data_IF_476194793390
#
_entry.id   IF_476194793390
#
_cell.length_a   1.000
_cell.length_b   1.000
_cell.length_c   1.000
_cell.angle_alpha   90.00
_cell.angle_beta   90.00
_cell.angle_gamma   90.00
#
_symmetry.space_group_name_H-M   'P 1'
#
loop_
_entity.id
_entity.type
_entity.pdbx_description
1 polymer ?
#
# COMPACT_ATOMS: atom_id res chain seq x y z
N UNK A 1 -8.67 5.86 17.46
CA UNK A 1 -9.63 4.33 17.57
C UNK A 1 -11.12 5.12 16.78
N UNK A 2 -11.69 3.60 15.98
CA UNK A 2 -12.68 3.65 15.97
C UNK A 2 -13.68 2.39 16.26
N UNK A 3 -14.48 2.62 17.44
CA UNK A 3 -15.31 1.93 18.46
C UNK A 3 -16.03 1.19 17.63
N UNK A 4 -15.44 0.04 16.57
CA UNK A 4 -16.56 -1.04 16.61
C UNK A 4 -15.50 -2.49 16.54
N UNK A 5 -15.72 -3.34 17.42
CA UNK A 5 -14.66 -4.50 17.83
C UNK A 5 -14.80 -5.41 16.76
N UNK A 6 -14.53 -5.05 15.15
CA UNK A 6 -14.62 -5.81 14.28
C UNK A 6 -12.74 -6.26 13.90
N UNK A 7 -12.53 -7.29 14.12
CA UNK A 7 -11.24 -8.54 13.95
C UNK A 7 -10.87 -8.29 12.65
N UNK A 8 -10.16 -7.23 12.07
CA UNK A 8 -8.97 -7.41 10.81
C UNK A 8 -7.69 -8.50 10.91
N UNK A 9 -8.05 -9.46 10.02
CA UNK A 9 -6.56 -10.25 9.75
C UNK A 9 -6.39 -9.91 8.60
N UNK A 10 -5.10 -9.86 8.35
CA UNK A 10 -3.92 -9.53 7.04
C UNK A 10 -4.15 -11.17 6.18
N UNK A 11 -4.47 -10.87 5.17
CA UNK A 11 -4.35 -12.14 4.03
C UNK A 11 -3.06 -11.97 3.81
N UNK A 12 -2.86 -13.43 3.63
CA UNK A 12 -1.53 -13.87 3.07
C UNK A 12 -1.89 -15.15 1.99
N UNK A 13 -1.48 -14.44 0.88
CA UNK A 13 -1.37 -15.31 -0.09
C UNK A 13 -0.22 -15.89 -1.09
N UNK A 14 0.11 -17.36 -1.22
CA UNK A 14 1.55 -17.81 -1.59
C UNK A 14 0.59 -18.12 -3.02
N UNK A 15 1.29 -17.81 -4.23
CA UNK A 15 1.01 -17.97 -5.80
C UNK A 15 2.50 -18.87 -6.16
N UNK A 16 1.65 -19.70 -6.46
CA UNK A 16 2.99 -20.82 -7.72
C UNK A 16 2.32 -20.52 -8.94
N UNK A 17 3.54 -20.42 -10.53
CA UNK A 17 2.95 -20.33 -11.36
C UNK A 17 2.71 -21.77 -11.94
N UNK A 18 1.08 -21.79 -12.57
CA UNK A 18 0.58 -23.20 -12.83
C UNK A 18 0.75 -23.16 -14.47
N UNK A 19 1.06 -24.07 -14.95
CA UNK A 19 1.56 -24.62 -16.44
C UNK A 19 0.12 -24.30 -16.89
N UNK A 20 0.74 -23.61 -18.47
CA UNK A 20 -0.91 -23.05 -19.24
C UNK A 20 -1.82 -24.09 -19.57
N UNK A 21 -1.33 -25.71 -19.96
CA UNK A 21 -2.74 -26.51 -20.07
C UNK A 21 -3.41 -27.10 -18.30
N UNK A 22 -3.06 -26.18 -17.65
CA UNK A 22 -4.02 -26.68 -16.21
C UNK A 22 -4.89 -25.04 -16.02
N UNK A 23 -4.72 -24.22 -16.68
CA UNK A 23 -5.49 -23.21 -16.58
C UNK A 23 -6.61 -23.33 -16.92
N UNK A 24 -7.74 -23.18 -15.92
CA UNK A 24 -8.87 -23.18 -15.98
C UNK A 24 -9.76 -21.71 -16.79
N UNK A 25 -10.10 -22.12 -17.69
CA UNK A 25 -11.09 -20.82 -18.52
C UNK A 25 -12.23 -20.62 -17.87
N UNK A 26 -11.76 -19.80 -17.12
CA UNK A 26 -13.71 -18.79 -16.29
C UNK A 26 -13.96 -17.80 -17.27
N UNK A 27 -15.23 -18.73 -17.64
CA UNK A 27 -16.14 -18.14 -18.64
C UNK A 27 -16.34 -16.44 -18.19
N UNK A 28 -16.05 -15.00 -19.07
CA UNK A 28 -16.38 -14.09 -18.64
C UNK A 28 -17.27 -13.52 -19.29
N UNK A 29 -18.71 -13.27 -18.69
CA UNK A 29 -19.89 -13.31 -19.42
C UNK A 29 -18.94 -11.47 -20.49
N UNK A 30 -20.13 -11.12 -21.22
CA UNK A 30 -19.89 -10.03 -21.75
C UNK A 30 -19.82 -8.61 -21.15
N UNK A 31 -19.27 -7.52 -21.19
CA UNK A 31 -18.51 -6.50 -20.82
C UNK A 31 -19.73 -5.69 -21.23
N UNK A 32 -20.33 -5.73 -22.17
CA UNK A 32 -20.97 -4.63 -23.35
C UNK A 32 -20.12 -3.64 -23.65
N UNK A 33 -19.12 -3.45 -23.59
CA UNK A 33 -17.66 -2.87 -23.95
C UNK A 33 -17.34 -3.14 -25.28
N UNK A 34 -17.54 -2.85 -26.54
CA UNK A 34 -17.11 -2.80 -27.61
C UNK A 34 -15.36 -3.27 -27.38
N UNK A 35 -14.91 -4.22 -28.26
CA UNK A 35 -13.49 -5.06 -28.59
C UNK A 35 -12.65 -3.48 -29.00
N UNK A 36 -12.96 -2.82 -30.11
CA UNK A 36 -12.51 -1.93 -30.42
C UNK A 36 -12.10 -0.63 -29.60
N UNK A 37 -13.06 -0.57 -29.07
CA UNK A 37 -12.79 0.69 -27.47
C UNK A 37 -11.79 -0.10 -26.65
N UNK A 38 -11.88 -1.04 -26.55
CA UNK A 38 -10.65 -1.36 -25.31
C UNK A 38 -9.51 -1.96 -26.45
N UNK A 39 -9.32 -2.46 -27.60
CA UNK A 39 -7.82 -2.19 -28.64
C UNK A 39 -7.72 -0.67 -28.56
N UNK A 40 -8.36 0.15 -28.69
CA UNK A 40 -8.15 1.25 -28.89
C UNK A 40 -7.33 2.32 -27.22
N UNK A 41 -7.64 1.70 -26.49
CA UNK A 41 -7.35 1.83 -24.88
C UNK A 41 -6.07 1.71 -24.34
N UNK A 42 -6.13 -0.03 -25.17
CA UNK A 42 -4.50 -0.47 -25.12
C UNK A 42 -3.72 0.28 -25.67
N UNK A 43 -3.68 0.42 -27.11
CA UNK A 43 -2.85 0.96 -28.19
C UNK A 43 -2.83 2.47 -27.42
N UNK A 44 -3.59 3.66 -27.13
CA UNK A 44 -3.00 4.31 -26.23
C UNK A 44 -2.24 4.40 -25.58
N UNK A 45 -2.43 3.43 -24.17
CA UNK A 45 -1.76 3.35 -23.19
C UNK A 45 -0.41 2.66 -23.56
N UNK A 46 -0.23 1.79 -24.65
CA UNK A 46 1.33 1.42 -25.28
C UNK A 46 2.56 1.61 -25.20
N UNK A 47 2.46 3.14 -25.56
CA UNK A 47 4.00 3.73 -24.93
C UNK A 47 3.68 4.74 -24.21
N UNK A 48 2.75 4.63 -23.27
CA UNK A 48 3.15 5.70 -22.13
C UNK A 48 4.20 4.74 -21.47
N UNK A 49 5.63 5.66 -21.73
CA UNK A 49 6.95 5.33 -20.81
C UNK A 49 6.70 5.79 -19.71
N UNK A 50 6.62 4.74 -18.68
CA UNK A 50 6.83 4.97 -17.15
C UNK A 50 7.35 6.61 -17.04
N UNK A 51 7.35 7.52 -16.74
CA UNK A 51 8.23 8.91 -16.63
C UNK A 51 9.43 8.53 -15.84
N UNK A 52 10.69 8.37 -16.97
CA UNK A 52 11.78 7.76 -16.11
C UNK A 52 11.94 8.77 -15.49
N UNK A 53 12.52 8.62 -13.98
CA UNK A 53 13.12 9.42 -12.72
C UNK A 53 14.34 10.19 -13.59
N UNK A 54 15.12 10.45 -15.28
CA UNK A 54 16.06 10.89 -15.63
C UNK A 54 16.09 12.16 -14.45
N UNK A 55 17.38 11.45 -13.81
CA UNK A 55 18.10 12.55 -12.88
C UNK A 55 17.29 13.68 -12.20
N UNK A 56 15.76 13.45 -12.06
CA UNK A 56 14.90 13.97 -11.01
C UNK A 56 14.84 13.93 -9.70
N UNK A 57 15.24 14.22 -9.02
CA UNK A 57 15.12 14.15 -7.42
C UNK A 57 14.23 12.78 -6.73
N UNK A 58 14.71 11.81 -6.36
CA UNK A 58 13.85 10.64 -5.92
C UNK A 58 13.62 11.08 -4.46
N UNK A 59 11.91 10.92 -4.76
CA UNK A 59 11.51 10.78 -3.34
C UNK A 59 11.13 9.85 -2.34
N UNK A 60 11.54 9.80 -1.86
CA UNK A 60 11.71 8.90 -0.64
C UNK A 60 10.48 8.57 -0.06
N UNK A 61 9.61 9.45 0.40
CA UNK A 61 8.28 9.31 0.72
C UNK A 61 7.21 8.81 -0.12
N UNK A 62 7.50 8.62 -1.38
CA UNK A 62 6.31 8.08 -2.41
C UNK A 62 5.85 6.68 -1.80
N UNK A 63 4.63 6.31 -3.31
CA UNK A 63 4.14 4.89 -3.06
C UNK A 63 3.24 4.70 -1.68
N UNK A 64 2.92 6.00 -1.43
CA UNK A 64 1.63 5.73 0.30
C UNK A 64 2.56 5.78 1.87
N UNK A 65 3.96 5.60 1.30
CA UNK A 65 4.79 5.88 2.89
C UNK A 65 4.10 7.12 3.39
N UNK A 66 4.01 8.46 2.86
CA UNK A 66 3.14 9.35 3.78
C UNK A 66 2.31 9.61 3.22
N UNK A 67 1.20 9.72 4.54
CA UNK A 67 -0.09 9.96 4.41
C UNK A 67 -0.49 11.43 5.36
N UNK A 68 -1.34 12.04 4.27
CA UNK A 68 -1.94 13.41 5.37
C UNK A 68 -2.75 12.73 6.80
N UNK A 69 -2.08 13.74 8.05
CA UNK A 69 -2.32 13.37 9.00
C UNK A 69 -4.24 13.72 9.31
N UNK A 70 -4.77 14.75 8.52
CA UNK A 70 -6.03 15.06 8.79
C UNK A 70 -7.12 14.17 7.92
N UNK A 71 -6.78 13.90 6.60
CA UNK A 71 -7.74 12.98 5.45
C UNK A 71 -7.23 11.70 5.47
N UNK A 72 -5.87 11.31 5.75
CA UNK A 72 -5.56 9.79 5.31
C UNK A 72 -4.90 9.44 4.24
N UNK A 73 -5.44 10.26 3.05
CA UNK A 73 -4.89 9.84 1.76
C UNK A 73 -3.43 10.33 1.31
N UNK A 74 -2.71 9.56 0.38
CA UNK A 74 -1.31 9.76 0.12
C UNK A 74 -1.02 11.04 0.06
N UNK A 75 0.20 11.35 0.61
CA UNK A 75 0.53 12.87 0.00
C UNK A 75 1.22 12.53 -1.38
N UNK A 76 1.19 13.93 -2.24
CA UNK A 76 1.51 14.10 -3.30
C UNK A 76 2.77 15.09 -3.60
N UNK A 77 3.82 14.94 -4.51
CA UNK A 77 5.13 15.28 -3.81
C UNK A 77 4.28 16.72 -5.48
N UNK A 78 5.37 17.55 -4.96
CA UNK A 78 5.32 19.21 -5.73
C UNK A 78 7.14 19.56 -5.68
N UNK A 79 7.07 19.97 -6.86
CA UNK A 79 8.60 20.58 -7.16
C UNK A 79 8.69 22.06 -7.51
N UNK A 80 9.06 22.44 -7.07
CA UNK A 80 8.98 24.55 -7.80
C UNK A 80 10.54 24.71 -8.32
N UNK A 81 10.51 24.32 -9.71
CA UNK A 81 11.76 24.27 -10.44
C UNK A 81 11.85 26.02 -9.87
N UNK A 82 11.49 26.84 -10.49
CA UNK A 82 12.42 27.81 -10.12
C UNK A 82 12.98 28.35 -9.22
N UNK A 83 12.74 27.86 -7.46
CA UNK A 83 13.25 27.61 -6.25
C UNK A 83 14.50 26.36 -5.86
N UNK A 84 14.00 25.56 -6.84
CA UNK A 84 14.76 24.23 -6.69
C UNK A 84 13.99 23.28 -5.39
N UNK A 85 12.92 23.84 -5.08
CA UNK A 85 12.23 23.72 -4.08
C UNK A 85 11.45 22.74 -3.89
N UNK A 86 11.37 21.30 -2.72
CA UNK A 86 10.86 20.24 -2.96
C UNK A 86 10.16 19.97 -1.87
N UNK A 87 8.25 19.61 -2.15
CA UNK A 87 7.00 19.72 -1.10
C UNK A 87 6.60 18.59 -0.58
N UNK A 88 6.17 18.14 0.11
CA UNK A 88 5.17 16.78 0.47
C UNK A 88 3.32 18.07 0.55
N UNK A 89 2.68 17.68 -0.01
CA UNK A 89 1.43 17.80 0.11
C UNK A 89 0.19 17.64 0.04
N UNK A 90 -0.72 17.90 0.64
CA UNK A 90 -2.36 17.49 0.93
C UNK A 90 -2.85 17.04 -1.00
N UNK A 91 -2.95 15.90 -1.42
CA UNK A 91 -3.64 16.07 -2.84
C UNK A 91 -4.87 16.26 -2.45
N UNK A 92 -5.85 15.32 -1.45
CA UNK A 92 -6.82 15.86 -1.97
C UNK A 92 -7.37 17.39 -1.36
N UNK A 93 -6.44 18.12 -0.63
CA UNK A 93 -6.86 19.64 -0.27
C UNK A 93 -6.27 19.92 -1.69
N UNK A 94 -5.60 19.74 -2.32
CA UNK A 94 -4.95 20.21 -3.58
C UNK A 94 -6.07 20.34 -4.81
N UNK A 95 -6.11 19.44 -4.99
CA UNK A 95 -7.18 18.52 -6.02
C UNK A 95 -8.76 19.04 -5.50
N UNK A 96 -8.93 19.07 -4.69
CA UNK A 96 -10.84 19.49 -4.52
C UNK A 96 -10.69 21.03 -3.27
N UNK A 97 -9.60 21.72 -3.37
CA UNK A 97 -9.79 22.46 -2.26
C UNK A 97 -9.81 22.93 -0.71
N UNK A 98 -9.79 23.91 -0.24
CA UNK A 98 -9.55 23.58 1.22
C UNK A 98 -10.92 23.13 2.19
N UNK A 99 -12.02 23.30 1.63
CA UNK A 99 -13.10 22.56 2.59
C UNK A 99 -13.27 20.80 1.93
N UNK A 100 -12.51 20.10 1.15
CA UNK A 100 -11.87 18.94 1.14
C UNK A 100 -10.87 18.46 2.57
N UNK A 101 -10.00 19.08 2.99
CA UNK A 101 -9.07 18.70 4.09
C UNK A 101 -8.66 19.87 4.46
N UNK A 102 -8.31 19.88 5.86
CA UNK A 102 -8.18 20.90 6.74
C UNK A 102 -6.34 21.31 6.50
N UNK A 103 -5.87 20.71 5.98
CA UNK A 103 -4.59 20.41 6.41
C UNK A 103 -3.51 21.28 5.76
N UNK A 104 -3.58 22.60 5.45
CA UNK A 104 -2.70 23.31 5.13
C UNK A 104 -1.49 23.36 4.68
N UNK A 105 -0.96 22.57 5.54
CA UNK A 105 0.83 22.51 5.14
C UNK A 105 1.81 21.94 4.25
N UNK A 106 2.29 22.56 3.69
CA UNK A 106 3.29 21.67 3.31
C UNK A 106 4.70 21.46 3.71
N UNK A 107 5.29 20.09 3.48
CA UNK A 107 6.34 19.75 4.36
C UNK A 107 7.40 19.72 3.30
N UNK A 108 8.54 19.94 3.50
CA UNK A 108 9.71 20.16 2.77
C UNK A 108 10.28 18.90 2.55
N UNK A 109 10.59 18.58 1.38
CA UNK A 109 11.09 17.28 1.26
C UNK A 109 12.19 17.08 1.99
N UNK A 110 13.04 17.39 1.62
CA UNK A 110 14.72 17.27 2.31
C UNK A 110 14.94 17.46 3.84
N UNK A 111 14.06 17.75 4.42
CA UNK A 111 13.80 18.21 5.92
C UNK A 111 13.16 16.92 6.16
N UNK A 112 12.01 16.48 5.91
CA UNK A 112 10.73 15.32 6.09
C UNK A 112 11.58 13.89 5.99
N UNK A 113 12.19 13.51 4.76
CA UNK A 113 13.27 12.68 4.47
C UNK A 113 14.01 12.04 5.41
N UNK A 114 14.51 13.51 5.75
CA UNK A 114 16.28 13.72 6.37
C UNK A 114 15.29 12.77 8.25
N UNK A 115 14.33 13.49 8.37
CA UNK A 115 14.06 13.19 9.85
C UNK A 115 13.19 12.01 9.93
N UNK A 116 12.58 11.33 8.79
CA UNK A 116 12.52 9.85 8.91
C UNK A 116 13.81 9.25 8.65
N UNK A 117 14.44 9.24 7.73
CA UNK A 117 15.26 8.89 7.79
C UNK A 117 16.17 8.89 8.94
N UNK A 118 16.55 9.72 9.68
CA UNK A 118 17.60 10.08 10.90
C UNK A 118 16.67 8.66 12.33
N UNK A 119 14.63 9.03 12.20
CA UNK A 119 14.15 7.89 12.81
C UNK A 119 14.56 6.68 12.75
N UNK A 120 14.18 5.81 11.19
CA UNK A 120 14.31 4.37 10.63
C UNK A 120 16.08 3.84 11.07
N UNK A 121 16.74 4.93 10.84
CA UNK A 121 17.95 4.73 10.97
C UNK A 121 18.17 4.19 12.87
N UNK A 122 17.92 5.39 13.52
CA UNK A 122 18.28 5.28 15.05
C UNK A 122 17.77 4.02 15.46
N UNK A 123 16.37 3.74 14.77
CA UNK A 123 15.58 2.11 15.61
C UNK A 123 16.99 1.03 14.65
N UNK A 124 16.71 1.44 13.72
CA UNK A 124 17.57 0.34 13.02
C UNK A 124 19.36 -0.32 13.58
N UNK A 125 19.83 0.65 14.37
CA UNK A 125 20.95 1.01 14.83
C UNK A 125 20.93 0.36 16.19
N UNK A 126 19.84 0.29 16.98
CA UNK A 126 19.64 -0.27 18.22
C UNK A 126 19.42 -1.53 18.10
N UNK A 127 20.34 -2.32 18.50
CA UNK A 127 20.12 -3.78 18.17
C UNK A 127 19.01 -4.35 19.19
N UNK A 128 18.51 -3.75 20.54
CA UNK A 128 18.12 -4.39 21.49
C UNK A 128 16.11 -3.93 20.88
N UNK A 129 16.35 -2.24 20.71
CA UNK A 129 14.88 -2.05 20.00
C UNK A 129 15.04 -2.47 18.63
N UNK A 130 15.62 -2.95 17.93
CA UNK A 130 15.11 -3.40 17.10
C UNK A 130 14.91 -5.56 17.74
N UNK A 131 16.12 -6.00 18.37
CA UNK A 131 15.42 -7.42 18.76
C UNK A 131 13.93 -7.25 19.20
N UNK A 132 13.41 -6.08 20.21
CA UNK A 132 12.33 -6.19 20.91
C UNK A 132 10.68 -5.59 19.54
N UNK A 133 11.27 -4.92 18.67
CA UNK A 133 10.52 -5.03 17.71
C UNK A 133 10.30 -6.09 16.87
N UNK A 134 11.08 -6.61 16.38
CA UNK A 134 11.47 -8.05 15.95
C UNK A 134 10.19 -9.32 16.78
N UNK A 135 10.67 -9.61 18.03
CA UNK A 135 10.23 -10.18 18.96
C UNK A 135 8.34 -9.66 18.75
N UNK A 136 7.92 -8.70 19.34
CA UNK A 136 6.56 -8.23 18.78
C UNK A 136 6.25 -8.50 17.30
N UNK A 137 6.91 -8.29 16.42
CA UNK A 137 6.45 -9.03 15.32
C UNK A 137 6.15 -10.61 15.15
N UNK A 138 7.44 -11.01 16.10
CA UNK A 138 7.48 -13.01 15.66
C UNK A 138 6.23 -13.19 16.54
N UNK A 139 6.27 -13.10 17.65
CA UNK A 139 5.51 -13.22 19.08
C UNK A 139 4.24 -12.89 18.36
N UNK A 140 3.55 -11.94 18.14
CA UNK A 140 2.62 -11.85 17.23
C UNK A 140 1.71 -12.59 16.25
N UNK A 141 3.04 -13.13 15.20
CA UNK A 141 2.64 -13.99 14.26
C UNK A 141 2.52 -15.69 14.82
N UNK A 142 3.43 -15.84 15.69
CA UNK A 142 3.87 -17.40 16.32
C UNK A 142 1.60 -17.74 17.01
N UNK A 143 1.56 -16.61 17.64
CA UNK A 143 0.02 -16.34 18.39
C UNK A 143 -1.27 -16.28 17.33
N UNK A 144 -1.02 -15.53 16.03
CA UNK A 144 -1.54 -15.78 15.43
C UNK A 144 -1.80 -17.46 14.28
N UNK A 145 -0.86 -17.62 14.11
CA UNK A 145 -0.42 -18.92 13.83
C UNK A 145 -1.31 -20.57 14.84
N UNK A 146 -0.51 -20.17 15.80
CA UNK A 146 -1.49 -21.15 17.09
C UNK A 146 -2.99 -21.07 17.09
N UNK A 147 -3.45 -19.84 16.95
CA UNK A 147 -4.87 -19.81 16.58
C UNK A 147 -5.74 -20.06 15.63
N UNK A 148 -4.90 -20.26 14.38
CA UNK A 148 -5.49 -20.90 13.03
C UNK A 148 -5.15 -22.41 13.40
N UNK A 149 -4.40 -23.18 14.03
CA UNK A 149 -4.56 -24.29 13.87
C UNK A 149 -5.25 -25.12 14.89
N UNK A 150 -5.91 -24.32 16.36
CA UNK A 150 -6.66 -24.60 16.93
C UNK A 150 -8.05 -24.64 16.22
N UNK A 151 -8.18 -23.62 15.41
CA UNK A 151 -9.99 -23.76 14.59
C UNK A 151 -9.68 -24.85 13.55
N UNK A 152 -8.48 -25.14 13.46
CA UNK A 152 -8.83 -26.41 12.08
C UNK A 152 -8.69 -27.37 12.54
N UNK A 153 -8.11 -28.06 14.02
CA UNK A 153 -8.69 -28.86 15.00
C UNK A 153 -10.28 -29.39 15.56
N UNK A 154 -10.51 -28.05 15.39
CA UNK A 154 -12.16 -28.27 16.14
C UNK A 154 -13.19 -28.27 15.11
N UNK A 155 -12.80 -28.86 13.64
CA UNK A 155 -13.55 -28.77 12.10
C UNK A 155 -13.22 -30.41 12.40
N UNK A 156 -14.00 -31.42 12.90
CA UNK A 156 -13.83 -32.71 12.46
C UNK A 156 -15.32 -32.95 13.61
N UNK A 157 -16.26 -34.01 12.96
CA UNK A 157 -17.16 -34.75 13.06
C UNK A 157 -18.53 -33.93 13.01
N UNK A 158 -19.37 -34.11 11.89
CA UNK A 158 -20.78 -33.83 11.50
C UNK A 158 -21.04 -33.75 9.77
N UNK A 159 -20.49 -35.10 9.62
CA UNK A 159 -20.86 -35.82 8.52
C UNK A 159 -22.26 -36.47 9.44
N UNK A 160 -23.56 -36.09 8.00
CA UNK A 160 -24.76 -37.01 8.46
C UNK A 160 -25.00 -36.95 6.64
N UNK A 161 -25.62 -38.48 6.62
CA UNK A 161 -26.07 -38.69 5.39
C UNK A 161 -27.60 -38.61 5.12
N UNK A 162 -27.93 -38.40 3.40
CA UNK A 162 -29.36 -38.63 3.17
C UNK A 162 -30.65 -38.36 3.86
#
# INVERSE_FOLDING_TARGET
MKSNGEKSYPKVRNSVDVPREEWTGVPVPDSGILRDLVLAARNAIKENKKCSNAGRYFWELTGSVMRCGECGVAMGTNHITGRDARYYRCTRRYGRGVGACTMSKNFRAEKTEAAVWNFVSGVLKDPERLRAGLDEICLGSKLRRAAILKRKSGVGSSGSPK
#
